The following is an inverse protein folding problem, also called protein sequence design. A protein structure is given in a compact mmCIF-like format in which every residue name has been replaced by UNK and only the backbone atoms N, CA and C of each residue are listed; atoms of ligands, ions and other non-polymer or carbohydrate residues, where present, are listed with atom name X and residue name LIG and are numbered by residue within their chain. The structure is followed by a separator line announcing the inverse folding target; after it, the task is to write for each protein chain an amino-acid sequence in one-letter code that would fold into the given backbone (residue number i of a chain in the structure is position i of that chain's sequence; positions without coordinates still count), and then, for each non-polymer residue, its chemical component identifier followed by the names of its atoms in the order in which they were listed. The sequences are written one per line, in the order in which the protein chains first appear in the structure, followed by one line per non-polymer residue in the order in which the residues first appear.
data_IF_835259775208
#
_entry.id   IF_835259775208
#
_cell.length_a   1.000
_cell.length_b   1.000
_cell.length_c   1.000
_cell.angle_alpha   90.00
_cell.angle_beta   90.00
_cell.angle_gamma   90.00
#
_symmetry.space_group_name_H-M   'P 1'
#
loop_
_entity.id
_entity.type
_entity.pdbx_description
1 polymer ?
#
# COMPACT_ATOMS: atom_id res chain seq x y z
N UNK A 1 2.43 11.61 30.45
CA UNK A 1 1.74 10.98 29.73
C UNK A 1 0.58 11.77 28.98
N UNK A 2 0.26 12.18 27.99
CA UNK A 2 -0.70 13.16 27.10
C UNK A 2 -1.34 12.63 26.67
N UNK A 3 -3.03 13.23 26.95
CA UNK A 3 -4.22 13.05 27.22
C UNK A 3 -4.71 12.78 25.74
N UNK A 4 -3.69 13.67 24.61
CA UNK A 4 -4.48 13.31 23.39
C UNK A 4 -3.61 13.01 21.97
N UNK A 5 -2.66 11.79 22.32
CA UNK A 5 -1.86 11.36 21.58
C UNK A 5 -1.68 9.64 21.90
N UNK A 6 -2.42 9.10 20.48
CA UNK A 6 -2.21 7.45 20.68
C UNK A 6 -1.25 6.83 20.95
N UNK A 7 -0.36 6.35 21.75
CA UNK A 7 0.14 5.50 21.77
C UNK A 7 0.51 4.24 21.08
N UNK A 8 1.07 3.74 20.33
CA UNK A 8 1.54 2.53 19.17
C UNK A 8 2.53 2.09 19.62
N UNK A 9 2.16 0.17 20.10
CA UNK A 9 2.74 -0.52 20.37
C UNK A 9 3.09 -1.38 18.66
N UNK A 10 4.60 -2.05 18.73
CA UNK A 10 4.07 -3.11 17.73
C UNK A 10 4.17 -4.51 17.64
N UNK A 11 3.69 -5.14 16.86
CA UNK A 11 3.44 -6.34 16.53
C UNK A 11 4.14 -7.25 15.05
N UNK A 12 4.30 -8.32 15.16
CA UNK A 12 5.10 -8.85 13.69
C UNK A 12 3.89 -9.25 13.04
N UNK A 13 4.09 -10.11 11.70
CA UNK A 13 3.30 -11.01 10.69
C UNK A 13 2.28 -11.84 11.51
N UNK A 14 2.97 -12.38 12.43
CA UNK A 14 2.08 -13.98 13.34
C UNK A 14 1.59 -12.95 14.59
N UNK A 15 1.59 -11.59 14.63
CA UNK A 15 0.25 -10.97 15.73
C UNK A 15 1.43 -11.24 17.02
N UNK A 16 2.59 -11.45 16.83
CA UNK A 16 3.35 -11.83 18.26
C UNK A 16 4.30 -10.38 18.34
N UNK A 17 4.21 -9.96 20.16
CA UNK A 17 4.80 -8.46 19.96
C UNK A 17 6.26 -8.71 20.52
N UNK A 18 6.67 -7.51 19.74
CA UNK A 18 8.10 -7.11 19.08
C UNK A 18 9.08 -6.80 20.29
N UNK A 19 10.04 -6.09 19.63
CA UNK A 19 10.67 -4.64 20.67
C UNK A 19 9.86 -3.38 20.42
N UNK A 20 8.97 -3.89 21.56
CA UNK A 20 8.07 -2.62 21.63
C UNK A 20 7.66 -2.16 23.49
N UNK A 21 7.64 -0.96 23.69
CA UNK A 21 6.54 -0.67 24.78
C UNK A 21 5.63 -1.32 25.01
N UNK A 22 5.08 -1.38 26.43
CA UNK A 22 4.11 -1.66 26.46
C UNK A 22 3.27 -1.61 27.80
N UNK A 23 2.24 -1.36 28.60
CA UNK A 23 1.60 -0.60 29.86
C UNK A 23 0.38 0.18 29.60
N UNK A 24 -0.07 1.00 30.20
CA UNK A 24 -0.92 1.99 30.36
C UNK A 24 -0.69 3.13 29.03
N UNK A 25 0.49 3.39 28.63
CA UNK A 25 0.54 4.34 28.02
C UNK A 25 0.79 3.79 26.24
N UNK A 26 0.32 2.86 25.77
CA UNK A 26 -0.33 1.92 24.92
C UNK A 26 -1.24 1.85 24.48
N UNK A 27 -1.96 2.39 23.58
CA UNK A 27 -3.47 2.44 23.45
C UNK A 27 -4.05 1.48 22.68
N UNK A 28 -3.26 0.81 21.44
CA UNK A 28 -3.29 0.06 20.36
C UNK A 28 -1.88 -0.72 19.58
N UNK A 29 -2.10 -1.86 19.57
CA UNK A 29 -0.63 -2.50 18.56
C UNK A 29 -1.00 -2.13 16.78
N UNK A 30 0.31 -2.19 16.13
CA UNK A 30 -0.25 -2.02 14.91
C UNK A 30 1.46 -2.99 14.69
N UNK A 31 1.35 -3.79 12.76
CA UNK A 31 2.41 -4.12 12.20
C UNK A 31 3.81 -3.15 12.27
N UNK A 32 4.86 -3.50 13.00
CA UNK A 32 6.43 -2.85 13.71
C UNK A 32 7.48 -3.56 12.73
N UNK A 33 7.15 -5.08 12.58
CA UNK A 33 8.62 -6.08 12.42
C UNK A 33 8.17 -6.07 10.57
N UNK A 34 8.93 -5.90 10.25
CA UNK A 34 9.67 -6.87 8.56
C UNK A 34 8.46 -5.61 7.87
N UNK A 35 8.09 -4.57 8.10
CA UNK A 35 7.07 -3.28 7.64
C UNK A 35 8.35 -3.18 6.05
N UNK A 36 8.01 -3.30 4.84
CA UNK A 36 8.10 -2.76 3.39
C UNK A 36 7.87 -1.18 3.56
N UNK A 37 8.46 -0.60 3.28
CA UNK A 37 8.76 1.12 2.99
C UNK A 37 9.64 1.62 2.27
N UNK A 38 9.21 2.77 1.72
CA UNK A 38 10.49 3.60 1.21
C UNK A 38 11.59 3.75 1.43
N UNK A 39 12.78 4.06 0.74
CA UNK A 39 14.06 4.80 1.17
C UNK A 39 14.06 6.23 0.61
N UNK A 40 15.15 6.94 0.92
CA UNK A 40 15.54 8.27 0.00
C UNK A 40 16.17 7.79 -0.91
N UNK A 41 16.92 6.79 -0.59
CA UNK A 41 17.45 6.47 -2.22
C UNK A 41 16.41 6.00 -3.57
N UNK A 42 15.01 5.71 -3.14
CA UNK A 42 13.72 5.62 -4.16
C UNK A 42 14.14 4.24 -4.19
N UNK A 43 14.13 3.26 -3.29
CA UNK A 43 13.83 2.25 -3.61
C UNK A 43 13.22 1.54 -2.22
N UNK A 44 12.56 0.12 -2.01
CA UNK A 44 11.59 -0.55 -1.04
C UNK A 44 12.81 -1.17 -0.10
N UNK A 45 12.52 -1.12 1.43
CA UNK A 45 13.31 -1.74 2.33
C UNK A 45 12.47 -2.31 3.20
N UNK A 46 12.80 -3.22 4.21
CA UNK A 46 12.00 -3.88 5.33
C UNK A 46 12.40 -2.70 6.68
N UNK A 47 11.82 -2.56 7.42
CA UNK A 47 12.02 -1.68 8.60
C UNK A 47 11.18 -2.56 9.96
N UNK A 48 12.14 -1.81 11.11
CA UNK A 48 11.34 -2.60 12.46
C UNK A 48 11.11 -1.52 13.61
N UNK A 49 10.37 -1.88 14.14
CA UNK A 49 10.12 -1.07 15.55
C UNK A 49 8.76 -0.07 16.06
N UNK A 50 8.17 0.27 16.56
CA UNK A 50 7.42 1.34 16.55
C UNK A 50 7.29 2.92 15.75
N UNK A 51 8.24 3.02 15.51
CA UNK A 51 8.01 3.99 14.48
C UNK A 51 7.80 3.77 12.88
N UNK A 52 7.49 2.13 12.60
CA UNK A 52 6.73 2.09 11.07
C UNK A 52 5.25 1.42 11.80
N UNK A 53 4.83 1.21 13.46
CA UNK A 53 3.88 0.99 13.73
C UNK A 53 2.54 2.14 13.65
N UNK A 54 3.39 3.35 13.98
CA UNK A 54 2.42 4.20 14.29
C UNK A 54 2.35 5.27 13.23
N UNK A 55 3.27 5.21 12.16
CA UNK A 55 2.34 5.77 10.72
C UNK A 55 1.30 5.01 9.94
N UNK A 56 1.20 3.59 10.49
CA UNK A 56 0.09 3.17 10.06
C UNK A 56 -1.22 3.38 10.29
N UNK A 57 -1.15 3.55 11.58
CA UNK A 57 -2.23 4.02 12.47
C UNK A 57 -2.94 5.44 12.71
N UNK A 58 -1.85 6.51 12.19
CA UNK A 58 -1.48 7.69 11.63
C UNK A 58 -2.46 7.69 10.45
N UNK A 59 -2.32 6.85 9.44
CA UNK A 59 -2.42 6.85 8.01
C UNK A 59 -4.35 6.31 8.13
N UNK A 60 -4.57 5.42 9.15
CA UNK A 60 -6.20 5.29 9.44
C UNK A 60 -6.11 6.10 10.06
N UNK A 61 -6.29 7.62 10.63
CA UNK A 61 -6.52 8.37 11.34
C UNK A 61 -7.13 9.70 9.85
N UNK A 62 -5.75 9.50 9.08
CA UNK A 62 -5.92 10.28 7.79
C UNK A 62 -7.25 9.70 7.23
N UNK A 63 -7.36 8.69 6.67
CA UNK A 63 -8.70 8.26 6.15
C UNK A 63 -10.11 9.11 6.85
N UNK A 64 -9.81 8.33 8.30
CA UNK A 64 -11.68 8.91 8.89
C UNK A 64 -11.75 10.73 8.91
N UNK A 65 -10.64 11.60 9.17
CA UNK A 65 -10.59 12.99 8.59
C UNK A 65 -11.24 13.20 7.26
N UNK A 66 -10.77 12.08 6.13
CA UNK A 66 -11.00 12.72 4.36
C UNK A 66 -12.52 11.93 4.73
N UNK A 67 -12.78 10.95 4.85
CA UNK A 67 -14.33 10.30 4.66
C UNK A 67 -15.28 11.39 5.98
N UNK A 68 -14.55 12.18 7.09
CA UNK A 68 -15.48 12.72 7.85
C UNK A 68 -14.46 13.97 8.12
N UNK A 69 -14.53 15.09 7.01
CA UNK A 69 -13.78 16.21 7.81
C UNK A 69 -14.02 16.94 8.59
N UNK A 70 -16.10 17.08 9.32
CA UNK A 70 -15.56 18.17 10.81
C UNK A 70 -15.76 17.30 11.88
N UNK A 71 -15.21 15.91 11.79
CA UNK A 71 -15.10 15.67 13.04
C UNK A 71 -13.39 16.03 13.73
N UNK A 72 -13.84 15.72 15.36
CA UNK A 72 -12.73 16.29 16.30
C UNK A 72 -11.89 15.30 16.14
N UNK A 73 -10.25 15.57 16.69
CA UNK A 73 -9.92 14.14 16.86
C UNK A 73 -9.98 13.09 18.18
N UNK A 74 -10.98 13.36 18.66
CA UNK A 74 -11.66 12.67 19.39
C UNK A 74 -12.32 11.81 19.33
N UNK A 75 -13.36 12.03 17.89
CA UNK A 75 -14.45 11.50 17.47
C UNK A 75 -13.45 10.34 16.26
N UNK A 76 -11.94 10.90 16.14
CA UNK A 76 -11.38 9.76 14.85
C UNK A 76 -10.71 9.21 16.20
N UNK A 77 -10.50 9.40 17.16
CA UNK A 77 -10.01 8.42 18.13
C UNK A 77 -10.82 7.49 18.82
N UNK A 78 -12.10 7.81 18.87
CA UNK A 78 -13.26 6.57 19.42
C UNK A 78 -13.41 6.11 18.65
N UNK A 79 -14.13 6.40 17.43
CA UNK A 79 -13.57 5.33 16.02
C UNK A 79 -12.80 4.09 15.64
N UNK A 80 -11.31 4.95 16.19
CA UNK A 80 -10.88 3.66 15.54
C UNK A 80 -10.67 2.43 17.04
N UNK A 81 -10.71 2.89 18.36
CA UNK A 81 -10.50 2.35 19.23
C UNK A 81 -11.92 1.35 19.58
N UNK A 82 -13.21 1.59 19.01
CA UNK A 82 -14.34 0.80 18.69
C UNK A 82 -14.27 0.24 17.56
N UNK A 83 -13.80 0.62 16.63
CA UNK A 83 -13.46 -0.19 15.74
C UNK A 83 -12.33 -1.58 15.76
N UNK A 84 -11.64 -1.50 16.91
CA UNK A 84 -10.52 -2.06 16.86
C UNK A 84 -10.93 -3.98 17.29
N UNK A 85 -10.65 -4.78 16.86
CA UNK A 85 -10.35 -5.87 17.36
C UNK A 85 -9.11 -6.35 18.36
N UNK A 86 -9.48 -7.01 19.27
CA UNK A 86 -8.79 -7.91 20.56
C UNK A 86 -8.07 -9.02 19.50
N UNK A 87 -6.51 -8.68 20.13
CA UNK A 87 -5.61 -9.79 19.82
C UNK A 87 -5.25 -10.17 21.55
N UNK A 88 -4.50 -11.64 21.18
CA UNK A 88 -4.01 -11.60 22.73
C UNK A 88 -2.41 -11.54 22.73
N UNK A 89 -1.42 -10.89 23.33
CA UNK A 89 -0.20 -11.34 23.44
C UNK A 89 0.30 -11.44 24.46
N UNK A 90 1.31 -12.09 25.04
CA UNK A 90 2.22 -12.05 25.80
C UNK A 90 2.09 -11.41 27.14
N UNK A 91 1.86 -10.11 27.27
CA UNK A 91 1.10 -8.86 28.51
C UNK A 91 -0.45 -8.93 28.15
N UNK A 92 -1.24 -9.55 27.48
CA UNK A 92 -2.70 -9.65 27.40
C UNK A 92 -3.09 -9.25 26.69
N UNK A 93 -4.73 -8.68 26.60
CA UNK A 93 -5.64 -8.59 25.87
C UNK A 93 -5.08 -7.48 25.05
N UNK A 94 -5.00 -6.93 24.10
CA UNK A 94 -4.80 -5.44 24.16
C UNK A 94 -5.63 -5.21 22.61
N UNK A 95 -5.68 -4.04 22.06
CA UNK A 95 -6.35 -3.19 20.50
C UNK A 95 -5.49 -3.76 19.79
N UNK A 96 -6.34 -4.04 18.38
CA UNK A 96 -5.43 -4.00 16.98
C UNK A 96 -6.65 -3.66 16.02
N UNK A 97 -6.21 -2.47 15.48
CA UNK A 97 -7.07 -1.86 14.13
C UNK A 97 -7.75 -2.91 13.45
N UNK A 98 -8.67 -3.08 12.89
CA UNK A 98 -9.83 -3.15 11.90
C UNK A 98 -10.40 -2.06 10.95
N UNK A 99 -9.12 -1.94 10.08
CA UNK A 99 -9.72 -0.82 8.94
C UNK A 99 -11.40 -1.20 7.93
N UNK A 100 -11.86 -2.34 8.02
CA UNK A 100 -12.88 -2.61 7.04
C UNK A 100 -13.95 -2.08 8.70
N UNK A 101 -14.04 -2.58 9.21
CA UNK A 101 -15.04 -1.89 10.49
C UNK A 101 -15.04 -0.19 10.97
N UNK A 102 -13.79 -0.18 10.56
CA UNK A 102 -13.20 1.66 11.20
C UNK A 102 -13.98 2.61 9.86
N UNK A 103 -14.30 1.83 8.05
CA UNK A 103 -14.22 2.56 7.08
C UNK A 103 -16.02 1.60 7.02
N UNK A 104 -16.43 1.00 7.60
CA UNK A 104 -17.98 0.59 7.47
C UNK A 104 -18.35 -0.12 6.16
N UNK A 105 -17.17 -0.67 5.48
CA UNK A 105 -17.12 -1.32 4.48
C UNK A 105 -17.48 -2.12 4.96
N UNK A 106 -18.60 -3.25 3.84
CA UNK A 106 -19.69 -4.16 4.22
C UNK A 106 -18.59 -5.65 4.37
N UNK A 107 -18.53 -6.03 5.08
CA UNK A 107 -17.34 -7.70 5.07
C UNK A 107 -18.07 -8.59 4.29
N UNK A 108 -18.68 -8.14 3.56
CA UNK A 108 -19.01 -9.77 2.43
C UNK A 108 -17.73 -10.13 1.77
N UNK A 109 -16.74 -9.00 1.80
CA UNK A 109 -15.39 -9.71 0.54
C UNK A 109 -14.71 -10.73 1.91
N UNK A 110 -14.65 -11.96 1.61
CA UNK A 110 -14.14 -12.94 2.38
C UNK A 110 -12.94 -13.31 1.07
N UNK A 111 -12.50 -11.83 0.59
CA UNK A 111 -11.12 -12.21 -0.22
C UNK A 111 -10.46 -11.74 0.33
N UNK A 112 -9.01 -11.99 1.12
CA UNK A 112 -7.72 -11.77 0.97
C UNK A 112 -7.94 -10.87 -0.31
N UNK A 113 -7.31 -9.74 -0.37
CA UNK A 113 -7.05 -8.86 -1.60
C UNK A 113 -6.40 -9.23 -2.44
N UNK A 114 -6.14 -10.99 -2.86
CA UNK A 114 -5.28 -11.10 -4.13
C UNK A 114 -4.91 -9.43 -4.59
N UNK A 115 -4.69 -9.00 -4.39
CA UNK A 115 -3.48 -7.70 -5.05
C UNK A 115 -3.06 -8.69 -6.68
N UNK A 116 -3.83 -8.80 -7.05
CA UNK A 116 -3.48 -9.07 -8.49
C UNK A 116 -2.29 -8.66 -8.90
N UNK A 117 -1.03 -9.83 -8.43
CA UNK A 117 0.21 -9.34 -8.42
C UNK A 117 0.49 -8.92 -9.70
N UNK A 118 0.17 -7.53 -10.18
CA UNK A 118 0.58 -7.20 -11.65
C UNK A 118 2.10 -6.49 -11.61
N UNK A 119 2.76 -7.59 -11.57
CA UNK A 119 4.44 -7.31 -11.82
C UNK A 119 4.69 -6.58 -12.64
N UNK A 120 5.12 -5.28 -13.14
CA UNK A 120 5.70 -4.77 -13.77
C UNK A 120 7.00 -4.34 -13.76
N UNK A 121 8.20 -4.55 -14.09
CA UNK A 121 9.40 -3.79 -14.16
C UNK A 121 9.90 -3.47 -15.61
N UNK A 122 10.50 -2.34 -15.61
CA UNK A 122 11.08 -1.80 -16.51
C UNK A 122 12.61 -2.34 -16.89
N UNK A 123 12.59 -3.30 -18.14
CA UNK A 123 14.29 -3.60 -18.32
C UNK A 123 14.34 -2.51 -19.50
N UNK A 124 15.60 -1.62 -19.15
CA UNK A 124 16.20 -1.11 -20.11
C UNK A 124 16.92 -1.82 -21.55
N UNK A 125 17.91 -2.85 -20.69
CA UNK A 125 18.43 -3.18 -21.88
C UNK A 125 17.84 -3.88 -23.37
N UNK A 126 16.68 -4.28 -22.79
CA UNK A 126 15.46 -4.81 -23.79
C UNK A 126 14.34 -4.02 -23.98
N UNK A 127 14.29 -2.43 -23.78
CA UNK A 127 13.44 -1.69 -24.00
C UNK A 127 12.11 -2.00 -24.37
N UNK A 128 11.85 -2.77 -22.59
CA UNK A 128 10.43 -3.43 -22.77
C UNK A 128 9.91 -3.31 -21.88
N UNK A 129 8.71 -3.24 -20.99
CA UNK A 129 8.00 -3.74 -20.33
C UNK A 129 7.57 -5.15 -19.43
N UNK A 130 8.22 -5.71 -18.66
CA UNK A 130 7.87 -6.81 -18.10
C UNK A 130 6.66 -7.38 -17.31
N UNK A 131 5.57 -7.98 -17.70
CA UNK A 131 4.71 -7.91 -17.17
C UNK A 131 4.04 -9.49 -16.88
N UNK A 132 3.35 -9.88 -15.46
CA UNK A 132 2.83 -10.86 -15.09
C UNK A 132 1.21 -10.28 -14.72
N UNK A 133 0.13 -10.79 -15.57
CA UNK A 133 -1.21 -10.42 -15.33
C UNK A 133 -1.60 -11.92 -14.52
N UNK A 134 -3.21 -12.06 -13.97
CA UNK A 134 -3.21 -13.41 -13.65
C UNK A 134 -4.28 -14.01 -14.31
N UNK A 135 -4.13 -15.29 -14.34
CA UNK A 135 -4.95 -16.08 -15.45
C UNK A 135 -6.02 -15.69 -16.00
N UNK A 136 -6.24 -15.55 -17.00
CA UNK A 136 -7.41 -15.39 -17.80
C UNK A 136 -7.62 -13.71 -17.80
N UNK A 137 -6.83 -13.15 -17.33
CA UNK A 137 -7.59 -11.71 -17.69
C UNK A 137 -6.25 -10.83 -18.37
N UNK A 138 -7.17 -9.99 -19.14
CA UNK A 138 -6.59 -8.65 -19.96
C UNK A 138 -6.49 -8.29 -19.64
N UNK A 139 -5.57 -7.20 -20.20
CA UNK A 139 -5.14 -5.62 -19.82
C UNK A 139 -5.37 -4.65 -20.92
N UNK A 140 -5.68 -3.78 -20.79
CA UNK A 140 -5.24 -2.48 -21.72
C UNK A 140 -4.05 -1.97 -20.94
N UNK A 141 -2.84 -1.55 -21.66
CA UNK A 141 -1.71 -0.90 -21.34
C UNK A 141 -1.69 0.55 -22.00
N UNK A 142 -1.53 1.66 -21.23
CA UNK A 142 -1.60 2.74 -22.40
C UNK A 142 -0.52 3.43 -21.35
N UNK A 143 0.30 4.01 -22.37
CA UNK A 143 1.80 4.79 -22.30
C UNK A 143 1.31 6.33 -22.49
N UNK A 144 2.20 6.94 -21.87
CA UNK A 144 2.01 8.95 -21.91
C UNK A 144 3.22 9.21 -21.14
N UNK A 145 3.64 10.14 -22.52
CA UNK A 145 4.60 11.11 -22.28
C UNK A 145 4.43 12.23 -20.70
N UNK A 146 5.38 12.87 -20.41
CA UNK A 146 5.54 13.31 -19.35
C UNK A 146 4.54 14.86 -19.36
N UNK A 147 3.68 15.19 -20.83
CA UNK A 147 3.14 16.30 -21.22
C UNK A 147 1.43 15.45 -20.92
N UNK A 148 1.48 14.62 -20.54
CA UNK A 148 0.28 13.52 -20.64
C UNK A 148 -0.49 13.00 -21.54
N UNK A 149 -0.12 13.10 -22.93
CA UNK A 149 -0.40 12.82 -24.21
C UNK A 149 -0.24 11.29 -24.37
N UNK A 150 -1.03 10.53 -25.10
CA UNK A 150 -0.91 9.28 -24.98
C UNK A 150 0.33 9.02 -26.51
N UNK A 151 1.04 8.47 -25.59
CA UNK A 151 2.66 7.82 -26.38
C UNK A 151 2.58 6.70 -27.27
N UNK A 152 2.13 5.73 -26.30
CA UNK A 152 1.77 4.24 -26.91
C UNK A 152 0.23 3.51 -26.24
N UNK A 153 -0.02 2.53 -27.26
CA UNK A 153 -1.35 1.68 -26.82
C UNK A 153 -1.39 0.36 -26.70
N UNK A 154 -1.11 -0.59 -25.74
CA UNK A 154 -1.57 -1.79 -25.97
C UNK A 154 -2.39 -3.21 -25.17
N UNK A 155 -2.63 -4.46 -25.53
CA UNK A 155 -3.34 -5.23 -25.24
C UNK A 155 -2.54 -6.44 -24.95
N UNK A 156 -2.59 -6.31 -23.14
CA UNK A 156 -1.66 -7.96 -22.62
C UNK A 156 -2.47 -8.69 -21.60
N UNK A 157 -1.91 -9.89 -21.71
CA UNK A 157 -2.30 -11.31 -21.28
C UNK A 157 -1.42 -11.96 -20.63
N UNK A 158 -1.92 -12.89 -19.95
CA UNK A 158 -0.95 -13.25 -19.06
C UNK A 158 0.08 -13.09 -18.44
N UNK A 159 1.81 -13.86 -18.70
CA UNK A 159 3.13 -12.98 -18.36
C UNK A 159 3.54 -12.92 -20.14
N UNK A 160 4.82 -11.76 -20.17
CA UNK A 160 5.33 -11.39 -21.12
C UNK A 160 5.48 -10.07 -21.12
N UNK A 161 6.36 -9.53 -22.30
CA UNK A 161 6.72 -8.08 -22.52
C UNK A 161 5.81 -6.98 -23.39
N UNK A 162 5.66 -6.04 -23.75
CA UNK A 162 5.64 -4.95 -24.07
C UNK A 162 6.38 -4.48 -24.29
N UNK A 163 6.85 -3.83 -25.68
CA UNK A 163 8.00 -3.68 -26.27
C UNK A 163 7.58 -1.95 -26.20
N UNK A 164 8.79 -1.08 -25.85
CA UNK A 164 8.54 0.47 -25.81
C UNK A 164 9.92 0.65 -26.83
N UNK A 165 10.22 0.28 -27.61
CA UNK A 165 11.62 0.64 -28.60
C UNK A 165 11.55 1.57 -29.77
N UNK A 166 9.75 1.58 -29.69
CA UNK A 166 9.52 2.73 -30.63
C UNK A 166 8.97 3.98 -29.96
N UNK A 167 9.24 4.37 -28.62
CA UNK A 167 9.04 5.12 -27.62
C UNK A 167 10.50 5.86 -27.28
N UNK A 168 10.50 7.26 -28.07
CA UNK A 168 12.14 7.66 -27.86
C UNK A 168 12.78 8.05 -26.45
N UNK A 169 14.14 8.42 -26.52
CA UNK A 169 14.48 7.93 -25.09
C UNK A 169 13.70 9.54 -23.92
N UNK A 170 13.19 8.99 -23.32
CA UNK A 170 12.50 10.18 -21.91
C UNK A 170 11.71 9.38 -21.11
N UNK A 171 11.30 10.10 -19.83
CA UNK A 171 10.33 9.58 -18.84
C UNK A 171 8.86 9.37 -19.44
N UNK A 172 8.41 8.77 -19.04
CA UNK A 172 7.19 7.67 -19.45
C UNK A 172 6.10 7.48 -18.15
N UNK A 173 4.82 7.74 -18.36
CA UNK A 173 3.62 7.42 -17.39
C UNK A 173 3.56 5.92 -18.15
N UNK A 174 2.43 5.33 -17.27
CA UNK A 174 1.74 4.13 -17.78
C UNK A 174 0.64 4.06 -16.99
N UNK A 175 -0.75 3.65 -17.72
CA UNK A 175 -2.13 3.28 -16.89
C UNK A 175 -2.35 1.74 -17.80
N UNK A 176 -2.56 0.81 -16.57
CA UNK A 176 -3.29 -0.38 -16.84
C UNK A 176 -4.62 -0.27 -16.60
N UNK A 177 -5.62 -0.77 -17.35
CA UNK A 177 -6.67 -0.96 -16.82
C UNK A 177 -7.03 -2.51 -17.42
N UNK A 178 -7.61 -3.15 -16.04
CA UNK A 178 -7.53 -4.90 -15.88
C UNK A 178 -8.51 -5.23 -14.98
N UNK A 179 -10.00 -5.77 -15.40
CA UNK A 179 -11.02 -5.92 -14.34
C UNK A 179 -11.91 -4.90 -13.80
N UNK A 180 -11.90 -3.66 -14.47
CA UNK A 180 -12.29 -2.67 -14.08
C UNK A 180 -11.20 -2.27 -13.20
N UNK A 181 -10.43 -2.21 -12.73
CA UNK A 181 -9.19 -1.84 -12.09
C UNK A 181 -8.16 -0.94 -12.46
N UNK A 182 -7.52 -0.09 -12.42
CA UNK A 182 -6.89 1.13 -12.68
C UNK A 182 -5.39 0.60 -11.82
N UNK A 183 -4.41 0.30 -12.58
CA UNK A 183 -2.76 0.86 -12.22
C UNK A 183 -2.03 1.68 -13.12
N UNK A 184 -1.24 2.19 -12.41
CA UNK A 184 -0.22 2.99 -13.23
C UNK A 184 0.96 3.20 -12.03
N UNK A 185 1.94 3.73 -13.34
CA UNK A 185 3.35 3.84 -12.69
C UNK A 185 4.12 4.34 -13.75
N UNK A 186 5.48 4.70 -13.41
CA UNK A 186 6.62 5.09 -14.46
C UNK A 186 7.55 4.66 -15.00
N UNK A 187 8.38 5.19 -15.86
CA UNK A 187 9.36 4.08 -15.89
C UNK A 187 10.32 5.21 -17.15
N UNK A 188 11.21 4.96 -17.29
CA UNK A 188 12.41 5.92 -18.15
C UNK A 188 13.06 4.62 -19.10
N UNK A 189 12.25 5.58 -20.60
CA UNK A 189 12.89 4.68 -21.38
C UNK A 189 14.63 5.42 -22.22
N UNK A 190 15.39 4.78 -22.62
CA UNK A 190 16.66 5.28 -22.65
C UNK A 190 17.44 4.16 -23.97
N UNK A 191 17.92 5.27 -25.16
CA UNK A 191 18.40 4.19 -26.16
C UNK A 191 19.91 3.73 -25.17
N UNK A 192 20.03 2.34 -25.64
CA UNK A 192 21.19 1.73 -25.94
C UNK A 192 22.23 2.64 -26.64
N UNK A 193 22.73 3.75 -26.25
CA UNK A 193 24.31 3.93 -26.85
C UNK A 193 24.87 3.81 -26.31
#
# INVERSE_FOLDING_TARGET
MYEHVMGVGAVDSDLQRVSSNYGSSVDIFAPGEGVLTTTLSGRYNLGWGTSFAAPQVAGLGALLFEEHPTWTPQQVWDKIIESSRTITLDIGDVKFPDAAKMLDIQTGITEQPTIPVYQLDYNMASQSLQYSLPANSQARLDVFDVSGRLADRGYISGQGSYSTGDLGSGVFFYQIQVNGQNYSGKFVNADSR
#
